data_IF_892768134547
#
_entry.id   IF_892768134547
#
_cell.length_a   1.000
_cell.length_b   1.000
_cell.length_c   1.000
_cell.angle_alpha   90.00
_cell.angle_beta   90.00
_cell.angle_gamma   90.00
#
_symmetry.space_group_name_H-M   'P 1'
#
loop_
_entity.id
_entity.type
_entity.pdbx_description
1 polymer ?
#
# COMPACT_ATOMS: atom_id res chain seq x y z
N UNK A 1 3.24 -12.11 -2.95
CA UNK A 1 3.45 -12.79 -4.57
C UNK A 1 3.89 -11.26 -4.93
N UNK A 2 5.18 -11.49 -5.62
CA UNK A 2 6.20 -10.69 -6.15
C UNK A 2 5.91 -10.09 -7.73
N UNK A 3 5.55 -8.32 -8.08
CA UNK A 3 5.82 -8.06 -9.32
C UNK A 3 6.86 -9.17 -10.13
N UNK A 4 6.87 -9.30 -11.62
CA UNK A 4 8.06 -10.06 -12.32
C UNK A 4 8.72 -8.97 -12.25
N UNK A 5 8.94 -7.68 -12.31
CA UNK A 5 9.73 -6.35 -12.21
C UNK A 5 10.79 -6.76 -11.05
N UNK A 6 10.14 -7.35 -10.31
CA UNK A 6 11.14 -7.32 -9.09
C UNK A 6 10.70 -6.30 -7.74
N UNK A 7 10.21 -5.35 -8.26
CA UNK A 7 10.09 -3.93 -7.50
C UNK A 7 9.11 -3.90 -6.36
N UNK A 8 8.14 -4.41 -6.32
CA UNK A 8 7.19 -4.83 -5.60
C UNK A 8 6.30 -5.67 -4.69
N UNK A 9 6.35 -5.88 -3.77
CA UNK A 9 6.27 -7.45 -3.01
C UNK A 9 4.62 -7.06 -2.22
N UNK A 10 3.61 -7.84 -2.54
CA UNK A 10 2.12 -7.59 -2.03
C UNK A 10 2.58 -8.97 -1.27
N UNK A 11 1.86 -8.00 0.39
CA UNK A 11 2.04 -9.26 1.39
C UNK A 11 0.58 -8.53 2.43
N UNK A 12 -0.09 -9.67 2.73
CA UNK A 12 -1.11 -9.44 3.76
C UNK A 12 -0.48 -9.69 4.99
N UNK A 13 -0.90 -7.71 5.45
CA UNK A 13 -0.61 -7.80 6.87
C UNK A 13 -1.91 -7.43 7.70
N UNK A 14 -1.83 -8.24 9.03
CA UNK A 14 -2.74 -8.29 9.99
C UNK A 14 -3.13 -6.52 10.46
N UNK A 15 -3.97 -6.58 11.28
CA UNK A 15 -4.40 -5.57 11.67
C UNK A 15 -3.14 -3.94 12.26
N UNK A 16 -3.24 -3.34 11.30
CA UNK A 16 -2.21 -2.24 12.01
C UNK A 16 -3.05 -1.26 12.99
N UNK A 17 -4.04 -0.99 13.33
CA UNK A 17 -4.36 -0.53 14.93
C UNK A 17 -5.16 0.29 13.67
N UNK A 18 -5.43 0.81 12.65
CA UNK A 18 -5.92 2.07 11.98
C UNK A 18 -7.49 1.57 11.70
N UNK A 19 -8.69 1.42 12.66
CA UNK A 19 -9.46 1.43 11.66
C UNK A 19 -10.40 2.09 11.58
N UNK A 20 -10.00 2.98 12.46
CA UNK A 20 -10.85 4.77 11.72
C UNK A 20 -10.32 5.10 10.27
N UNK A 21 -9.15 4.72 9.63
CA UNK A 21 -8.69 5.29 8.22
C UNK A 21 -8.87 3.77 7.24
N UNK A 22 -10.03 2.78 7.59
CA UNK A 22 -9.95 1.57 6.79
C UNK A 22 -10.72 2.20 5.68
N UNK A 23 -10.58 1.87 4.51
CA UNK A 23 -9.46 0.83 3.94
C UNK A 23 -8.20 1.31 4.20
N UNK A 24 -7.12 0.88 4.63
CA UNK A 24 -5.68 1.24 4.72
C UNK A 24 -4.46 0.59 4.03
N UNK A 25 -3.84 0.97 3.33
CA UNK A 25 -2.33 0.16 3.07
C UNK A 25 -1.04 0.61 3.71
N UNK A 26 -0.16 -0.20 3.59
CA UNK A 26 1.25 -0.22 4.19
C UNK A 26 2.56 -0.05 2.78
N UNK A 27 2.97 0.62 3.04
CA UNK A 27 4.25 0.54 1.77
C UNK A 27 5.27 0.88 2.38
N UNK A 28 6.20 -0.22 2.71
CA UNK A 28 7.62 0.02 3.64
C UNK A 28 7.06 0.39 5.09
N UNK A 29 7.39 1.82 5.95
CA UNK A 29 6.94 1.91 6.80
C UNK A 29 6.13 3.13 6.89
N UNK A 30 5.66 3.50 5.65
CA UNK A 30 4.53 4.43 5.35
C UNK A 30 2.99 4.03 5.60
N UNK A 31 1.98 4.51 6.39
CA UNK A 31 1.03 4.00 6.65
C UNK A 31 -0.23 5.42 5.59
N UNK A 32 -0.70 4.84 4.64
CA UNK A 32 -1.34 5.34 3.71
C UNK A 32 -3.20 4.82 4.00
N UNK A 33 -4.07 5.75 4.67
CA UNK A 33 -5.37 5.78 5.36
C UNK A 33 -6.45 5.87 3.93
N UNK A 34 -7.77 5.73 4.12
CA UNK A 34 -9.00 6.36 3.23
C UNK A 34 -8.46 5.97 1.47
N UNK A 35 -7.09 5.09 1.60
CA UNK A 35 -6.80 4.45 0.43
C UNK A 35 -8.15 3.66 -0.72
N UNK A 36 -8.44 4.41 -1.63
CA UNK A 36 -8.92 4.13 -2.66
C UNK A 36 -8.42 3.17 -3.94
N UNK A 37 -8.83 2.50 -4.99
CA UNK A 37 -8.10 1.87 -5.59
C UNK A 37 -7.61 2.59 -6.73
N UNK A 38 -8.22 3.85 -6.74
CA UNK A 38 -7.50 4.89 -8.23
C UNK A 38 -6.09 5.36 -7.42
N UNK A 39 -6.27 5.79 -6.15
CA UNK A 39 -5.10 6.57 -4.91
C UNK A 39 -3.96 4.92 -4.83
N UNK A 40 -4.04 4.11 -4.85
CA UNK A 40 -3.46 2.86 -5.20
C UNK A 40 -1.89 3.19 -6.26
N UNK A 41 -2.64 3.68 -7.57
CA UNK A 41 -1.90 3.78 -8.40
C UNK A 41 -1.21 4.89 -7.96
N UNK A 42 -1.63 6.13 -7.61
CA UNK A 42 -1.29 7.13 -7.55
C UNK A 42 0.16 6.89 -6.26
N UNK A 43 -0.26 6.64 -5.54
CA UNK A 43 0.76 5.76 -4.05
C UNK A 43 2.45 5.64 -4.83
N UNK A 44 1.79 3.97 -5.85
CA UNK A 44 2.81 3.07 -6.54
C UNK A 44 3.60 4.30 -7.45
N UNK A 45 3.55 5.22 -8.36
CA UNK A 45 4.16 6.43 -9.07
C UNK A 45 4.73 7.03 -8.42
N UNK A 46 4.87 7.47 -6.78
CA UNK A 46 5.61 8.00 -5.87
C UNK A 46 6.48 7.35 -5.73
N UNK A 47 7.02 6.02 -5.45
CA UNK A 47 8.17 5.05 -5.75
C UNK A 47 8.47 4.54 -6.89
N UNK A 48 7.86 4.55 -8.02
CA UNK A 48 8.63 4.48 -9.44
C UNK A 48 9.46 5.61 -9.84
N UNK A 49 10.33 6.25 -9.03
CA UNK A 49 11.23 7.65 -9.56
C UNK A 49 12.52 7.04 -9.70
#
# INVERSE_FOLDING_TARGET
ETTPDGRFSINCLRCVGACGLAPVVLVGEKVYGRVSPDGVKSILAEYNK
#
